data_IF_203794030414
#
_entry.id   IF_203794030414
#
_cell.length_a   1.000
_cell.length_b   1.000
_cell.length_c   1.000
_cell.angle_alpha   90.00
_cell.angle_beta   90.00
_cell.angle_gamma   90.00
#
_symmetry.space_group_name_H-M   'P 1'
#
loop_
_entity.id
_entity.type
_entity.pdbx_description
1 polymer ?
#
# COMPACT_ATOMS: atom_id res chain seq x y z
N UNK A 1 -31.44 13.56 18.44
CA UNK A 1 -30.22 12.75 19.03
C UNK A 1 -29.30 13.37 18.27
N UNK A 2 -28.06 13.79 18.29
CA UNK A 2 -26.76 14.28 17.62
C UNK A 2 -26.14 13.07 16.67
N UNK A 3 -25.66 13.14 15.85
CA UNK A 3 -25.19 12.21 14.81
C UNK A 3 -24.09 12.10 14.56
N UNK A 4 -23.48 11.05 15.02
CA UNK A 4 -21.68 10.34 14.82
C UNK A 4 -21.32 10.59 13.86
N UNK A 5 -19.91 11.03 13.24
CA UNK A 5 -19.09 10.56 12.47
C UNK A 5 -18.15 9.16 12.67
N UNK A 6 -18.51 8.17 12.04
CA UNK A 6 -17.38 7.19 11.91
C UNK A 6 -16.39 7.50 10.13
N UNK A 7 -14.98 7.61 11.14
CA UNK A 7 -13.64 7.32 10.26
C UNK A 7 -13.51 6.37 10.03
N UNK A 8 -12.89 5.61 8.76
CA UNK A 8 -13.42 4.52 7.95
C UNK A 8 -11.43 4.28 7.67
N UNK A 9 -10.55 4.02 7.63
CA UNK A 9 -9.35 4.32 7.50
C UNK A 9 -8.36 2.85 7.06
N UNK A 10 -8.80 2.50 5.70
CA UNK A 10 -8.12 1.50 4.96
C UNK A 10 -6.86 1.17 5.23
N UNK A 11 -5.84 0.14 5.82
CA UNK A 11 -4.49 -0.25 5.86
C UNK A 11 -4.49 -1.34 6.33
N UNK A 12 -2.70 -1.98 5.71
CA UNK A 12 -2.72 -3.01 6.62
C UNK A 12 -1.02 -2.81 7.26
N UNK A 13 -1.44 -4.02 8.24
CA UNK A 13 0.20 -3.34 9.30
C UNK A 13 0.96 -4.75 8.57
N UNK A 14 2.29 -4.34 8.16
CA UNK A 14 3.08 -4.93 7.11
C UNK A 14 4.68 -4.82 8.01
N UNK A 15 4.80 -5.65 8.91
CA UNK A 15 6.00 -6.53 9.36
C UNK A 15 6.92 -6.86 8.45
N UNK A 16 7.76 -6.31 8.23
CA UNK A 16 8.67 -6.30 7.09
C UNK A 16 8.98 -7.53 6.46
N UNK A 17 9.72 -8.35 7.67
CA UNK A 17 10.13 -9.41 7.84
C UNK A 17 9.64 -10.37 9.35
N UNK A 18 8.95 -11.06 9.34
CA UNK A 18 8.78 -11.95 10.71
C UNK A 18 8.92 -13.18 11.12
N UNK A 19 7.70 -13.81 10.71
CA UNK A 19 7.66 -15.29 10.82
C UNK A 19 8.21 -16.02 9.88
N UNK A 20 8.52 -15.64 8.96
CA UNK A 20 8.36 -16.19 7.45
C UNK A 20 9.89 -15.51 7.24
N UNK A 21 10.78 -15.91 5.97
CA UNK A 21 12.28 -15.27 5.42
C UNK A 21 11.44 -13.83 4.75
N UNK A 22 12.57 -13.13 5.22
CA UNK A 22 12.15 -11.48 4.27
C UNK A 22 11.51 -11.76 2.97
N UNK A 23 12.00 -12.77 1.94
CA UNK A 23 11.37 -12.70 0.54
C UNK A 23 10.27 -12.78 0.35
N UNK A 24 9.44 -14.46 1.39
CA UNK A 24 8.37 -14.84 1.71
C UNK A 24 7.06 -13.45 1.47
N UNK A 25 7.30 -12.58 3.09
CA UNK A 25 6.83 -11.42 2.74
C UNK A 25 6.74 -10.21 1.83
N UNK A 26 7.75 -10.42 0.90
CA UNK A 26 8.22 -9.48 -0.30
C UNK A 26 7.35 -9.45 -1.04
N UNK A 27 7.05 -10.63 -1.75
CA UNK A 27 6.42 -11.47 -2.82
C UNK A 27 4.89 -11.17 -2.51
N UNK A 28 4.69 -11.09 -1.12
CA UNK A 28 3.07 -10.50 -0.43
C UNK A 28 2.74 -9.18 -0.56
N UNK A 29 4.09 -8.45 -0.36
CA UNK A 29 3.43 -6.96 -0.45
C UNK A 29 3.73 -6.36 -1.51
N UNK A 30 4.55 -7.27 -2.92
CA UNK A 30 4.02 -7.03 -4.22
C UNK A 30 2.74 -7.32 -4.65
N UNK A 31 1.87 -8.50 -4.52
CA UNK A 31 0.85 -9.16 -4.68
C UNK A 31 -0.37 -7.75 -4.35
N UNK A 32 0.02 -7.38 -2.48
CA UNK A 32 -0.50 -6.16 -1.97
C UNK A 32 -0.84 -5.12 -3.26
N UNK A 33 0.57 -4.87 -2.98
CA UNK A 33 0.84 -3.18 -4.04
C UNK A 33 -0.09 -3.52 -5.79
N UNK A 34 -0.06 -4.38 -5.89
CA UNK A 34 -0.67 -4.51 -7.70
C UNK A 34 -1.85 -4.19 -7.24
N UNK A 35 -2.82 -5.33 -6.46
CA UNK A 35 -4.08 -4.50 -6.40
C UNK A 35 -4.78 -3.58 -5.48
N UNK A 36 -3.87 -2.93 -4.82
CA UNK A 36 -4.08 -2.15 -4.43
C UNK A 36 -4.03 -0.69 -4.85
N UNK A 37 -3.01 -0.70 -6.07
CA UNK A 37 -3.18 0.37 -7.53
C UNK A 37 -3.72 0.12 -8.21
N UNK A 38 -4.41 -1.39 -8.88
CA UNK A 38 -5.48 -1.55 -9.70
C UNK A 38 -6.68 -0.71 -8.75
N UNK A 39 -7.30 -1.03 -7.48
CA UNK A 39 -8.23 -0.55 -7.07
C UNK A 39 -8.06 0.77 -6.87
N UNK A 40 -6.72 1.32 -6.73
CA UNK A 40 -7.31 3.47 -6.59
C UNK A 40 -6.86 3.56 -8.29
N UNK A 41 -6.92 2.77 -9.20
CA UNK A 41 -6.90 3.68 -10.36
C UNK A 41 -8.42 3.29 -11.00
N UNK A 42 -9.26 2.40 -10.52
CA UNK A 42 -10.20 1.97 -11.00
C UNK A 42 -11.84 1.63 -9.85
N UNK A 43 -11.67 1.73 -9.05
CA UNK A 43 -12.71 2.73 -7.86
C UNK A 43 -12.89 3.89 -7.34
N UNK A 44 -13.48 4.73 -7.90
CA UNK A 44 -13.63 6.00 -7.52
C UNK A 44 -14.25 6.34 -6.42
N UNK A 45 -14.61 5.38 -5.55
CA UNK A 45 -14.49 5.54 -3.55
C UNK A 45 -13.58 5.05 -3.44
N UNK A 46 -12.72 4.56 -3.39
CA UNK A 46 -11.78 3.89 -2.51
C UNK A 46 -10.35 4.92 -3.14
N UNK A 47 -10.46 5.96 -2.95
CA UNK A 47 -9.24 6.97 -3.29
C UNK A 47 -7.89 6.82 -2.00
N UNK A 48 -7.73 6.28 -0.37
CA UNK A 48 -6.71 6.34 -0.15
C UNK A 48 -6.57 5.48 0.58
N UNK A 49 -5.08 4.58 1.07
CA UNK A 49 -5.34 3.52 1.89
C UNK A 49 -3.76 3.77 2.65
N UNK A 50 -3.58 3.88 3.68
CA UNK A 50 -2.46 4.04 4.73
C UNK A 50 -1.49 3.19 4.56
N UNK A 51 -0.34 3.04 3.80
CA UNK A 51 0.67 2.18 4.06
C UNK A 51 1.37 2.39 5.40
N UNK A 52 0.88 1.81 6.49
CA UNK A 52 1.38 1.25 7.53
C UNK A 52 2.65 2.54 8.23
N UNK A 53 2.44 3.62 8.13
CA UNK A 53 3.17 4.95 8.39
C UNK A 53 5.09 4.32 8.20
N UNK A 54 5.73 3.76 7.13
CA UNK A 54 6.41 3.18 6.59
C UNK A 54 6.68 3.47 4.78
N UNK A 55 7.50 4.41 4.93
CA UNK A 55 7.74 4.66 3.38
C UNK A 55 8.76 3.34 2.75
N UNK A 56 9.70 2.76 3.27
CA UNK A 56 10.15 2.06 2.98
C UNK A 56 9.44 0.75 2.23
N UNK A 57 8.30 0.62 2.32
CA UNK A 57 7.42 -0.44 1.78
C UNK A 57 7.32 0.40 -0.36
N UNK A 58 7.44 1.61 -0.28
CA UNK A 58 7.52 1.95 -2.09
C UNK A 58 8.81 1.29 -2.20
N UNK A 59 10.19 1.31 -1.87
CA UNK A 59 11.21 1.02 -2.39
C UNK A 59 11.17 -0.69 -2.41
N UNK A 60 10.81 -1.29 -1.65
CA UNK A 60 10.69 -2.22 -1.82
C UNK A 60 9.79 -2.99 -2.94
N UNK A 61 8.77 -2.44 -3.10
CA UNK A 61 8.25 -2.52 -4.19
C UNK A 61 8.55 -2.60 -5.26
N UNK A 62 9.50 -0.65 -5.38
CA UNK A 62 9.75 -0.76 -6.73
C UNK A 62 11.23 -1.28 -6.87
N UNK A 63 11.64 -2.47 -6.01
CA UNK A 63 12.83 -3.21 -6.48
C UNK A 63 12.93 -4.12 -7.27
N UNK A 64 11.00 -4.52 -7.60
CA UNK A 64 10.56 -5.57 -7.86
C UNK A 64 9.70 -5.08 -9.45
N UNK A 65 9.21 -3.54 -9.44
CA UNK A 65 8.85 -3.06 -9.96
C UNK A 65 9.07 -1.79 -10.79
N UNK A 66 10.31 -1.60 -11.35
CA UNK A 66 11.34 -0.20 -10.86
C UNK A 66 10.27 0.51 -12.44
N UNK A 67 9.84 0.50 -12.87
CA UNK A 67 8.57 0.56 -14.19
C UNK A 67 7.78 1.83 -13.79
N UNK A 68 6.87 1.41 -12.70
CA UNK A 68 6.00 1.71 -11.76
C UNK A 68 6.78 3.67 -11.24
N UNK A 69 8.13 3.60 -11.12
CA UNK A 69 8.70 4.70 -10.04
C UNK A 69 7.84 5.83 -10.52
N UNK A 70 7.91 6.08 -11.82
CA UNK A 70 7.10 7.47 -12.23
C UNK A 70 5.87 7.87 -11.62
N UNK A 71 5.00 6.79 -11.70
CA UNK A 71 3.86 6.67 -11.31
C UNK A 71 3.59 6.39 -9.50
N UNK A 72 4.64 6.75 -8.95
CA UNK A 72 4.77 6.77 -7.30
C UNK A 72 5.45 7.90 -7.12
N UNK A 73 6.07 8.72 -8.06
CA UNK A 73 6.53 9.95 -7.55
C UNK A 73 6.09 10.79 -6.79
N UNK A 74 6.29 11.24 -5.98
CA UNK A 74 5.27 12.50 -5.30
C UNK A 74 5.05 13.49 -6.18
N UNK A 75 3.92 13.81 -6.08
CA UNK A 75 3.18 14.67 -6.68
C UNK A 75 3.62 16.10 -5.77
N UNK A 76 4.16 17.20 -6.59
CA UNK A 76 4.76 18.38 -6.02
C UNK A 76 3.34 18.95 -5.66
#
# INVERSE_FOLDING_TARGET
MTRTTAHLISHTHWDREWYMPYEHHHVLLTELMNELLNTLENDERYRYFHLDGQTIIIEDYLQVFPEKREAMAPTG
#
